data_IF_880731117259
#
_entry.id   IF_880731117259
#
_cell.length_a   1.000
_cell.length_b   1.000
_cell.length_c   1.000
_cell.angle_alpha   90.00
_cell.angle_beta   90.00
_cell.angle_gamma   90.00
#
_symmetry.space_group_name_H-M   'P 1'
#
loop_
_entity.id
_entity.type
_entity.pdbx_description
1 polymer ?
#
# COMPACT_ATOMS: atom_id res chain seq x y z
N UNK A 1 2.42 0.15 31.15
CA UNK A 1 1.69 1.30 30.72
C UNK A 1 2.33 2.26 31.11
N UNK A 2 3.28 3.00 30.92
CA UNK A 2 3.36 4.41 31.41
C UNK A 2 2.36 5.31 31.30
N UNK A 3 3.00 6.64 31.76
CA UNK A 3 1.61 8.00 32.09
C UNK A 3 1.57 7.86 30.59
N UNK A 4 2.74 8.54 29.87
CA UNK A 4 2.55 8.92 28.51
C UNK A 4 1.40 8.13 27.54
N UNK A 5 1.98 6.90 27.91
CA UNK A 5 1.38 5.37 26.41
C UNK A 5 -0.52 6.13 27.34
N UNK A 6 -0.48 6.04 28.61
CA UNK A 6 -2.14 6.11 28.96
C UNK A 6 -2.98 7.21 28.54
N UNK A 7 -1.97 8.56 28.39
CA UNK A 7 -2.35 9.60 28.11
C UNK A 7 -2.81 9.59 26.41
N UNK A 8 -1.62 9.35 25.74
CA UNK A 8 -2.10 8.93 23.65
C UNK A 8 -3.07 7.72 24.29
N UNK A 9 -3.24 7.08 24.92
CA UNK A 9 -4.83 6.09 24.27
C UNK A 9 -5.77 6.80 24.54
N UNK A 10 -5.82 7.74 25.29
CA UNK A 10 -7.35 8.34 25.51
C UNK A 10 -7.44 9.72 25.04
N UNK A 11 -6.44 10.20 24.17
CA UNK A 11 -6.33 10.95 23.23
C UNK A 11 -7.19 10.60 21.86
N UNK A 12 -6.26 9.57 21.80
CA UNK A 12 -6.97 8.65 20.29
C UNK A 12 -8.44 8.08 20.72
N UNK A 13 -8.58 7.34 21.70
CA UNK A 13 -10.22 7.12 22.14
C UNK A 13 -10.86 8.24 22.32
N UNK A 14 -10.37 9.28 22.11
CA UNK A 14 -11.52 10.86 22.24
C UNK A 14 -11.92 11.56 20.88
N UNK A 15 -10.36 11.66 19.77
CA UNK A 15 -10.86 11.37 18.38
C UNK A 15 -11.47 10.59 18.12
N UNK A 16 -11.31 9.19 17.91
CA UNK A 16 -12.36 8.32 17.44
C UNK A 16 -13.69 8.72 17.89
N UNK A 17 -14.11 8.34 19.40
CA UNK A 17 -15.19 8.60 19.69
C UNK A 17 -15.87 10.03 18.89
N UNK A 18 -15.24 10.81 18.51
CA UNK A 18 -15.41 12.26 18.47
C UNK A 18 -16.50 12.28 17.04
N UNK A 19 -15.20 11.46 16.06
CA UNK A 19 -15.44 11.04 14.73
C UNK A 19 -16.19 10.23 14.59
N UNK A 20 -17.01 8.97 14.88
CA UNK A 20 -18.15 8.30 14.96
C UNK A 20 -19.01 9.02 15.75
N UNK A 21 -19.36 9.92 16.46
CA UNK A 21 -20.27 10.87 16.54
C UNK A 21 -20.55 11.81 15.88
N UNK A 22 -19.61 12.61 15.12
CA UNK A 22 -19.90 13.26 13.88
C UNK A 22 -20.45 12.54 12.63
N UNK A 23 -20.30 11.29 12.64
CA UNK A 23 -21.01 10.61 11.38
C UNK A 23 -22.00 10.19 11.70
N UNK A 24 -22.24 9.53 12.70
CA UNK A 24 -23.86 9.35 13.16
C UNK A 24 -24.91 10.75 12.69
N UNK A 25 -24.40 11.84 13.27
CA UNK A 25 -25.02 13.06 13.27
C UNK A 25 -25.49 13.39 11.50
N UNK A 26 -24.41 12.94 11.08
CA UNK A 26 -24.31 13.56 9.66
C UNK A 26 -24.47 12.78 8.23
N UNK A 27 -24.92 12.34 7.87
CA UNK A 27 -25.21 11.42 6.58
C UNK A 27 -23.83 11.91 5.52
N UNK A 28 -23.34 13.20 5.31
CA UNK A 28 -22.63 14.07 4.06
C UNK A 28 -20.90 13.37 5.13
N UNK A 29 -21.14 13.42 6.14
CA UNK A 29 -19.89 12.98 6.92
C UNK A 29 -19.07 11.35 6.73
N UNK A 30 -20.53 10.82 6.04
CA UNK A 30 -20.22 9.18 5.81
C UNK A 30 -20.22 8.94 4.68
N UNK A 31 -20.78 9.57 3.64
CA UNK A 31 -20.75 9.51 2.41
C UNK A 31 -19.58 8.65 1.33
N UNK A 32 -18.10 8.69 1.54
CA UNK A 32 -17.36 8.44 1.16
C UNK A 32 -16.48 7.67 1.89
N UNK A 33 -17.15 6.86 2.65
CA UNK A 33 -16.36 6.31 3.78
C UNK A 33 -16.62 4.57 2.73
N UNK A 34 -15.54 3.82 2.63
CA UNK A 34 -15.63 2.19 2.11
C UNK A 34 -15.98 1.36 2.49
N UNK A 35 -16.57 0.47 1.62
CA UNK A 35 -17.31 -0.67 2.57
C UNK A 35 -15.87 -2.17 2.22
N UNK A 36 -15.19 -1.91 0.95
CA UNK A 36 -14.55 -2.99 1.55
C UNK A 36 -13.11 -3.03 1.67
N UNK A 37 -12.50 -1.41 1.46
CA UNK A 37 -11.43 -1.18 1.66
C UNK A 37 -11.20 -0.36 3.08
N UNK A 38 -10.10 -1.03 3.89
CA UNK A 38 -9.80 -0.66 4.84
C UNK A 38 -9.35 0.78 4.79
N UNK A 39 -9.89 1.44 5.84
CA UNK A 39 -9.77 2.98 5.95
C UNK A 39 -9.56 3.41 7.20
N UNK A 40 -8.88 4.37 7.31
CA UNK A 40 -8.21 4.84 9.09
C UNK A 40 -9.81 5.27 10.06
N UNK A 41 -9.87 4.88 11.00
CA UNK A 41 -11.51 5.61 11.95
C UNK A 41 -11.89 6.83 12.04
N UNK A 42 -10.21 7.56 11.67
CA UNK A 42 -10.28 9.25 12.14
C UNK A 42 -9.17 9.50 11.56
N UNK A 43 -8.80 10.70 11.32
CA UNK A 43 -7.42 11.05 10.62
C UNK A 43 -6.98 10.87 9.30
N UNK A 44 -5.31 10.11 9.33
CA UNK A 44 -4.69 9.74 8.13
C UNK A 44 -4.45 8.36 8.69
N UNK A 45 -4.49 7.36 7.11
CA UNK A 45 -4.15 6.27 6.88
C UNK A 45 -2.95 6.59 5.96
N UNK A 46 -1.37 5.99 6.05
CA UNK A 46 -0.63 5.42 5.19
C UNK A 46 0.04 4.59 4.73
N UNK A 47 1.28 4.04 5.03
CA UNK A 47 1.71 2.70 4.56
C UNK A 47 0.60 1.41 5.36
N UNK A 48 0.94 0.28 4.69
CA UNK A 48 0.52 -1.37 5.24
C UNK A 48 1.22 -0.84 6.51
N UNK A 49 1.55 -2.27 7.52
CA UNK A 49 2.62 -2.44 7.99
C UNK A 49 1.80 -3.68 8.74
N UNK A 50 3.01 -4.85 9.65
CA UNK A 50 2.79 -6.12 10.22
C UNK A 50 1.87 -6.71 9.44
N UNK A 51 1.69 -6.76 7.94
CA UNK A 51 1.13 -7.51 7.06
C UNK A 51 1.25 -9.14 8.08
N UNK A 52 0.41 -10.11 8.68
CA UNK A 52 0.53 -11.72 8.37
C UNK A 52 -0.80 -12.44 8.59
N UNK A 53 -0.58 -13.37 8.56
CA UNK A 53 -1.55 -14.63 9.35
C UNK A 53 -1.07 -15.08 10.55
N UNK A 54 -1.45 -15.03 11.64
CA UNK A 54 -1.45 -15.76 12.94
C UNK A 54 -2.35 -16.00 13.79
N UNK A 55 -2.30 -17.52 13.77
CA UNK A 55 -3.29 -18.25 14.27
C UNK A 55 -4.98 -18.22 13.65
N UNK A 56 -4.23 -18.14 12.36
CA UNK A 56 -6.00 -18.47 11.59
C UNK A 56 -6.43 -17.06 11.58
N UNK A 57 -5.87 -15.55 12.01
CA UNK A 57 -6.38 -14.69 12.00
C UNK A 57 -5.18 -13.89 10.99
N UNK A 58 -6.01 -12.89 10.28
CA UNK A 58 -5.26 -11.84 9.24
C UNK A 58 -5.24 -10.38 10.25
N UNK A 59 -3.64 -10.00 10.24
CA UNK A 59 -3.84 -8.80 10.82
C UNK A 59 -3.28 -7.66 10.08
N UNK A 60 -3.52 -6.37 9.65
CA UNK A 60 -3.18 -5.57 9.18
C UNK A 60 -2.91 -4.31 9.97
N UNK A 61 -1.62 -4.01 9.98
CA UNK A 61 -0.92 -2.50 10.95
C UNK A 61 -1.05 -1.42 10.00
N UNK A 62 -1.65 -0.56 10.67
CA UNK A 62 -1.20 0.49 9.23
C UNK A 62 -0.50 1.44 10.20
N UNK A 63 0.23 2.65 9.41
CA UNK A 63 0.46 3.94 9.66
C UNK A 63 -0.81 5.12 10.32
N UNK A 64 -0.99 5.90 10.92
CA UNK A 64 -1.93 5.91 11.62
C UNK A 64 -1.80 7.44 12.32
N UNK A 65 -1.68 8.50 11.85
CA UNK A 65 -2.46 9.67 12.59
C UNK A 65 -3.78 10.37 12.98
N UNK A 66 -4.09 9.97 14.28
CA UNK A 66 -5.70 10.00 14.90
C UNK A 66 -6.16 11.01 15.09
N UNK A 67 -4.50 12.48 14.87
CA UNK A 67 -5.32 13.86 15.24
C UNK A 67 -5.52 14.78 14.42
N UNK A 68 -5.27 14.51 12.83
CA UNK A 68 -5.17 15.67 11.95
C UNK A 68 -5.24 14.36 10.62
N UNK A 69 -6.35 14.35 9.60
CA UNK A 69 -6.81 14.02 8.46
C UNK A 69 -5.56 14.34 7.05
N UNK A 70 -4.60 15.19 7.89
CA UNK A 70 -3.70 15.91 6.87
C UNK A 70 -1.96 15.09 7.11
N UNK A 71 -1.93 14.27 8.02
CA UNK A 71 -1.24 13.91 8.69
C UNK A 71 -0.75 14.26 10.20
N UNK A 72 0.58 14.02 10.65
CA UNK A 72 1.12 13.85 11.65
C UNK A 72 2.08 13.05 12.87
N UNK A 73 1.82 13.04 13.81
CA UNK A 73 2.85 11.82 14.42
C UNK A 73 2.17 10.16 14.28
N UNK A 74 2.96 9.45 13.98
CA UNK A 74 2.71 8.54 13.53
C UNK A 74 2.55 7.65 14.46
N UNK A 75 1.57 6.46 14.62
CA UNK A 75 1.16 5.58 15.38
C UNK A 75 0.87 4.03 14.60
N UNK A 76 0.53 2.95 15.01
CA UNK A 76 -0.02 1.75 14.23
C UNK A 76 -0.81 1.31 14.75
N UNK A 77 -2.10 1.80 14.16
CA UNK A 77 -3.30 0.94 14.13
C UNK A 77 -3.35 -0.21 13.69
N UNK A 78 -4.78 -0.98 14.15
CA UNK A 78 -4.15 -2.36 14.34
C UNK A 78 -6.13 -3.03 13.58
N UNK A 79 -6.04 -3.50 12.75
CA UNK A 79 -7.65 -4.42 12.08
C UNK A 79 -7.34 -5.75 11.84
N UNK A 80 -8.11 -6.78 12.32
CA UNK A 80 -7.83 -7.95 11.71
C UNK A 80 -9.02 -8.68 11.57
N UNK A 81 -9.22 -9.68 10.75
CA UNK A 81 -9.97 -10.19 9.93
C UNK A 81 -10.15 -11.80 9.96
N UNK A 82 -11.39 -12.97 9.46
CA UNK A 82 -11.02 -14.20 8.95
C UNK A 82 -10.85 -14.38 7.27
N UNK A 83 -11.15 -13.19 7.00
CA UNK A 83 -11.50 -13.46 5.58
C UNK A 83 -10.53 -12.36 4.35
N UNK A 84 -10.46 -11.29 5.13
CA UNK A 84 -9.83 -10.31 4.16
C UNK A 84 -10.54 -9.19 3.78
N UNK A 85 -11.80 -9.49 4.09
CA UNK A 85 -12.92 -8.84 3.65
C UNK A 85 -13.61 -8.33 4.63
N UNK A 86 -14.18 -8.94 5.83
CA UNK A 86 -14.60 -8.07 7.04
C UNK A 86 -13.81 -7.67 8.38
N UNK A 87 -13.07 -6.85 8.43
CA UNK A 87 -12.16 -5.93 8.85
C UNK A 87 -12.42 -5.44 10.30
N UNK A 88 -12.43 -5.82 11.24
CA UNK A 88 -12.64 -5.28 12.70
C UNK A 88 -11.42 -4.50 13.18
N UNK A 89 -11.34 -3.39 13.68
CA UNK A 89 -10.35 -2.24 14.21
C UNK A 89 -10.51 -2.43 15.78
N UNK A 90 -8.93 -3.15 16.16
CA UNK A 90 -8.95 -3.71 17.37
C UNK A 90 -8.17 -2.15 18.26
N UNK A 91 -8.30 -1.10 17.75
CA UNK A 91 -7.60 0.36 18.64
C UNK A 91 -6.06 0.18 17.78
N UNK A 92 -5.41 1.41 18.81
CA UNK A 92 -4.17 1.59 18.34
C UNK A 92 -2.65 0.79 18.82
N UNK A 93 -2.27 0.12 18.17
CA UNK A 93 -1.47 -1.16 18.50
C UNK A 93 0.16 -0.52 19.07
N UNK A 94 1.03 0.24 18.94
CA UNK A 94 1.97 1.25 18.73
C UNK A 94 2.20 2.40 19.13
N UNK A 95 2.43 3.13 20.05
CA UNK A 95 2.51 4.55 20.27
C UNK A 95 3.40 5.41 20.23
N UNK A 96 4.58 6.05 19.91
CA UNK A 96 5.67 6.59 19.81
C UNK A 96 5.88 6.97 21.43
N UNK A 97 6.05 6.22 22.06
CA UNK A 97 5.91 6.12 23.46
C UNK A 97 8.00 6.15 24.21
N UNK A 98 8.53 6.23 23.92
CA UNK A 98 10.11 5.82 23.90
C UNK A 98 10.56 6.65 23.64
N UNK A 99 12.07 6.95 23.95
CA UNK A 99 12.73 8.00 23.15
C UNK A 99 13.26 8.02 22.14
N UNK A 100 13.41 7.08 21.49
CA UNK A 100 14.17 6.37 20.39
C UNK A 100 12.95 6.05 19.42
N UNK A 101 11.21 6.72 19.79
CA UNK A 101 10.64 6.51 18.60
C UNK A 101 9.41 7.40 18.77
N UNK A 102 9.79 8.84 19.83
CA UNK A 102 9.21 9.65 20.32
C UNK A 102 8.79 10.87 19.36
N UNK A 103 9.26 10.64 17.84
CA UNK A 103 8.59 11.41 16.90
C UNK A 103 7.51 10.26 15.79
N UNK A 104 7.53 9.25 16.09
CA UNK A 104 6.90 8.53 15.19
C UNK A 104 7.01 7.32 15.24
N UNK A 105 6.13 5.58 15.29
CA UNK A 105 6.70 4.62 15.01
C UNK A 105 5.94 4.78 13.69
N UNK A 106 7.25 4.64 12.63
CA UNK A 106 7.31 4.49 11.51
C UNK A 106 7.44 3.38 10.61
N UNK A 107 7.48 3.00 9.51
CA UNK A 107 6.79 1.48 8.59
C UNK A 107 7.51 0.21 9.26
N UNK A 108 7.18 -0.99 8.90
CA UNK A 108 7.57 -2.09 9.24
C UNK A 108 7.17 -3.40 9.14
N UNK A 109 7.11 -3.88 9.69
CA UNK A 109 6.79 -5.86 9.20
C UNK A 109 6.39 -6.60 10.25
N UNK A 110 5.70 -7.62 10.09
CA UNK A 110 5.72 -8.65 10.76
C UNK A 110 5.96 -10.01 10.28
N UNK A 111 7.16 -10.49 11.71
CA UNK A 111 7.47 -12.10 11.42
C UNK A 111 7.13 -13.23 12.32
N UNK A 112 6.45 -13.86 11.74
CA UNK A 112 5.77 -15.24 12.33
C UNK A 112 6.95 -16.35 12.99
N UNK A 113 6.81 -17.06 14.18
CA UNK A 113 7.88 -17.62 14.57
C UNK A 113 7.21 -18.32 16.02
N UNK A 114 7.19 -19.81 15.83
CA UNK A 114 7.18 -20.65 17.05
C UNK A 114 5.96 -19.64 17.89
N UNK A 115 4.84 -19.67 17.34
CA UNK A 115 3.76 -19.26 17.97
C UNK A 115 3.69 -17.53 18.09
N UNK A 116 4.83 -17.00 18.06
CA UNK A 116 4.95 -15.59 18.56
C UNK A 116 4.87 -14.53 17.17
N UNK A 117 4.10 -13.70 17.10
CA UNK A 117 4.25 -11.97 15.85
C UNK A 117 5.52 -11.25 16.50
N UNK A 118 6.80 -11.58 15.69
CA UNK A 118 7.55 -10.41 16.16
C UNK A 118 7.90 -9.03 15.06
N UNK A 119 7.17 -8.05 15.44
CA UNK A 119 6.56 -7.00 15.02
C UNK A 119 8.04 -5.89 14.53
N UNK A 120 8.94 -5.31 13.36
CA UNK A 120 9.88 -4.45 13.33
C UNK A 120 9.56 -3.74 12.96
N UNK A 121 9.72 -2.09 13.09
CA UNK A 121 9.66 -1.13 12.47
C UNK A 121 10.55 -0.29 13.08
N UNK A 122 10.47 1.04 12.48
CA UNK A 122 11.12 2.23 12.67
C UNK A 122 10.94 3.37 13.61
N UNK A 123 11.88 3.19 14.47
CA UNK A 123 11.55 4.14 15.40
C UNK A 123 11.91 5.75 14.90
N UNK A 124 11.27 6.68 14.96
CA UNK A 124 11.46 8.12 14.18
C UNK A 124 11.88 9.07 15.60
N UNK A 125 13.01 9.45 15.58
CA UNK A 125 13.04 11.02 16.31
C UNK A 125 13.77 12.17 15.17
N UNK A 126 13.45 13.21 15.44
CA UNK A 126 14.18 14.59 14.92
C UNK A 126 14.35 15.37 16.29
N UNK A 127 15.89 15.10 15.93
CA UNK A 127 16.72 16.46 17.66
C UNK A 127 15.62 17.64 16.94
N UNK A 128 16.07 19.03 18.00
CA UNK A 128 15.38 19.85 18.26
C UNK A 128 16.35 21.14 18.78
N UNK A 129 17.80 20.31 18.87
CA UNK A 129 18.69 21.11 19.72
C UNK A 129 19.78 21.78 19.21
N UNK A 130 19.30 21.64 17.50
CA UNK A 130 20.47 22.13 16.69
C UNK A 130 19.39 22.81 15.23
N UNK A 131 20.38 23.29 14.59
CA UNK A 131 20.05 23.88 13.19
C UNK A 131 20.09 22.56 11.76
N UNK A 132 19.46 21.60 11.34
CA UNK A 132 19.35 20.23 10.75
C UNK A 132 18.34 20.34 9.37
N UNK A 133 18.96 19.93 8.95
CA UNK A 133 18.05 19.51 7.27
C UNK A 133 17.02 18.08 7.33
N UNK A 134 17.42 16.99 8.56
CA UNK A 134 16.42 15.83 8.54
C UNK A 134 16.94 15.06 7.22
N UNK A 135 18.20 15.06 6.50
CA UNK A 135 18.08 14.31 5.67
C UNK A 135 19.99 13.53 6.21
N UNK A 136 20.83 14.40 6.43
CA UNK A 136 22.03 13.57 6.85
C UNK A 136 22.52 14.31 8.09
N UNK A 137 21.69 15.03 8.93
CA UNK A 137 21.87 15.21 10.50
C UNK A 137 20.16 15.67 10.28
N UNK A 138 20.30 15.21 11.99
CA UNK A 138 19.03 15.69 13.04
C UNK A 138 17.88 14.34 13.42
N UNK A 139 18.52 13.96 12.50
CA UNK A 139 17.12 12.40 12.48
C UNK A 139 17.72 11.11 13.35
N UNK A 140 17.22 10.36 13.86
CA UNK A 140 17.08 9.03 13.76
C UNK A 140 16.55 8.19 13.70
N UNK A 141 16.89 7.17 12.76
CA UNK A 141 16.27 5.70 12.02
C UNK A 141 16.23 4.70 12.58
N UNK A 142 16.05 4.34 13.78
CA UNK A 142 16.10 3.15 14.66
C UNK A 142 15.41 2.03 14.01
N UNK A 143 15.94 0.88 14.23
CA UNK A 143 15.02 -0.28 14.12
C UNK A 143 14.88 -0.95 15.65
N UNK A 144 13.13 -1.26 15.63
CA UNK A 144 12.81 -1.04 16.91
C UNK A 144 11.71 -2.58 16.55
N UNK A 145 11.75 -3.67 17.75
CA UNK A 145 11.30 -4.53 17.59
C UNK A 145 10.23 -5.08 19.28
N UNK A 146 8.64 -5.81 18.56
CA UNK A 146 7.98 -5.68 20.05
C UNK A 146 7.45 -6.85 19.26
N UNK A 147 7.32 -7.79 20.77
CA UNK A 147 6.75 -9.52 20.39
C UNK A 147 5.40 -9.37 20.91
N UNK A 148 4.27 -9.99 20.36
CA UNK A 148 3.29 -10.31 20.73
C UNK A 148 2.61 -11.92 20.64
N UNK A 149 2.26 -12.34 21.66
CA UNK A 149 2.01 -13.43 21.76
C UNK A 149 0.73 -14.18 21.61
N UNK A 150 -0.14 -13.09 21.52
CA UNK A 150 -1.46 -13.16 21.09
C UNK A 150 -2.13 -12.25 20.05
N UNK A 151 -1.06 -11.20 19.63
CA UNK A 151 -1.62 -10.38 18.50
C UNK A 151 -2.61 -9.06 19.03
N UNK A 152 -2.96 -9.14 20.81
CA UNK A 152 -3.63 -8.43 21.32
C UNK A 152 -2.59 -7.39 22.38
N UNK A 153 -2.05 -7.95 23.22
CA UNK A 153 -0.53 -7.69 23.78
C UNK A 153 0.60 -7.26 24.11
N UNK A 154 0.82 -6.30 23.09
CA UNK A 154 2.50 -5.69 22.72
C UNK A 154 2.95 -5.83 23.85
N UNK A 155 4.51 -6.65 23.97
CA UNK A 155 5.15 -6.43 25.14
C UNK A 155 6.43 -5.41 24.80
N UNK A 156 7.49 -5.37 25.65
CA UNK A 156 7.83 -4.04 25.65
C UNK A 156 9.01 -4.10 24.82
N UNK A 157 9.01 -3.00 24.26
CA UNK A 157 9.67 -2.59 22.92
C UNK A 157 11.37 -2.43 23.22
N UNK A 158 11.76 -3.39 21.94
CA UNK A 158 13.78 -3.19 22.39
C UNK A 158 13.88 -2.35 21.25
N UNK A 159 14.76 -1.62 20.97
CA UNK A 159 15.85 -0.83 20.02
C UNK A 159 16.63 -1.92 19.84
N UNK A 160 16.95 -2.24 18.44
CA UNK A 160 17.97 -2.96 17.77
C UNK A 160 19.07 -2.35 17.36
N UNK A 161 18.85 -1.58 16.30
CA UNK A 161 20.49 -0.78 15.69
C UNK A 161 19.40 0.36 15.63
N UNK A 162 20.71 1.58 16.15
CA UNK A 162 20.56 2.86 15.54
C UNK A 162 21.58 3.63 14.14
N UNK A 163 21.39 4.39 13.65
CA UNK A 163 22.23 4.96 12.58
C UNK A 163 24.11 4.74 12.94
N UNK A 164 23.97 5.20 14.30
CA UNK A 164 25.89 4.41 14.01
C UNK A 164 25.85 2.30 14.07
N UNK A 165 24.71 2.46 14.17
CA UNK A 165 25.08 0.40 13.24
C UNK A 165 24.85 0.12 11.96
N UNK A 166 24.48 1.84 11.17
CA UNK A 166 24.43 1.44 9.64
C UNK A 166 25.82 1.94 9.51
N UNK A 167 26.14 1.40 7.69
CA UNK A 167 27.11 1.95 6.98
C UNK A 167 27.06 3.47 7.29
N UNK A 168 28.67 3.86 7.23
CA UNK A 168 28.85 5.47 7.23
C UNK A 168 28.86 6.35 6.40
N UNK A 169 28.44 5.53 5.03
CA UNK A 169 27.90 6.36 3.70
C UNK A 169 27.02 6.99 3.40
N UNK A 170 25.82 6.53 4.21
CA UNK A 170 24.48 6.51 4.40
C UNK A 170 23.76 7.93 5.31
N UNK A 171 22.82 8.78 4.93
CA UNK A 171 22.09 9.73 5.56
C UNK A 171 21.82 8.97 6.50
N UNK A 172 20.20 9.45 7.03
CA UNK A 172 19.64 9.74 8.37
C UNK A 172 18.97 8.69 7.46
N UNK A 173 18.11 8.06 6.62
CA UNK A 173 17.42 7.75 5.92
C UNK A 173 17.66 6.20 5.92
N UNK A 174 17.82 5.47 6.94
CA UNK A 174 17.54 4.11 6.95
C UNK A 174 15.97 3.12 7.71
N UNK A 175 15.40 2.88 6.83
CA UNK A 175 13.59 3.00 7.69
C UNK A 175 12.70 1.14 6.91
N UNK A 176 11.83 0.80 7.33
CA UNK A 176 11.09 0.06 6.74
C UNK A 176 11.70 -1.61 7.28
N UNK A 177 11.83 -1.98 8.07
CA UNK A 177 12.36 -3.18 8.41
C UNK A 177 11.42 -4.28 7.64
N UNK A 178 12.05 -5.34 6.79
CA UNK A 178 11.14 -6.45 6.46
C UNK A 178 11.91 -7.62 6.71
N UNK A 179 11.41 -8.63 7.48
CA UNK A 179 12.23 -9.87 7.99
C UNK A 179 11.80 -10.90 7.26
N UNK A 180 12.60 -11.90 7.10
CA UNK A 180 12.60 -13.65 6.79
C UNK A 180 13.48 -14.50 6.88
N UNK A 181 13.06 -15.91 6.78
CA UNK A 181 14.09 -16.97 7.18
C UNK A 181 14.33 -17.82 6.01
N UNK A 182 15.77 -18.28 6.12
CA UNK A 182 16.26 -18.50 4.61
C UNK A 182 17.56 -19.86 5.07
N UNK A 183 17.03 -20.80 5.15
CA UNK A 183 18.13 -22.05 5.62
C UNK A 183 18.86 -22.03 7.18
N UNK A 184 17.86 -21.66 8.13
CA UNK A 184 17.42 -21.51 9.50
C UNK A 184 18.66 -19.76 9.97
N UNK A 185 18.99 -19.10 8.83
CA UNK A 185 19.13 -17.65 9.18
C UNK A 185 18.58 -17.20 8.82
N UNK A 186 18.36 -15.52 9.96
CA UNK A 186 17.20 -14.51 9.48
C UNK A 186 18.11 -13.45 8.82
N UNK A 187 17.02 -12.88 7.97
CA UNK A 187 17.33 -11.88 7.27
C UNK A 187 16.54 -10.71 7.00
N UNK A 188 17.28 -9.66 7.21
CA UNK A 188 16.18 -8.34 7.36
C UNK A 188 16.41 -7.45 6.02
N UNK A 189 15.70 -7.18 5.41
CA UNK A 189 15.97 -5.88 4.53
C UNK A 189 15.58 -4.72 4.83
N UNK A 190 16.05 -2.87 4.61
CA UNK A 190 15.46 -2.00 4.76
C UNK A 190 16.08 -1.03 3.94
N UNK A 191 15.28 -0.16 3.96
CA UNK A 191 15.86 1.21 2.47
C UNK A 191 16.23 1.86 2.83
N UNK A 192 17.37 2.46 2.32
CA UNK A 192 18.01 3.77 2.58
C UNK A 192 18.41 4.35 1.67
N UNK A 193 19.25 5.31 1.83
CA UNK A 193 19.87 6.99 1.34
C UNK A 193 21.34 7.05 1.06
N UNK A 194 21.82 6.88 0.06
CA UNK A 194 23.28 7.20 0.27
C UNK A 194 23.69 8.56 0.45
N UNK A 195 24.93 9.20 1.33
CA UNK A 195 25.39 10.98 1.25
C UNK A 195 25.34 11.45 -0.38
N UNK A 196 25.46 11.26 -1.48
CA UNK A 196 25.32 11.02 -2.63
C UNK A 196 23.90 10.65 -3.29
N UNK A 197 22.93 11.16 -2.39
CA UNK A 197 21.77 10.99 -3.16
C UNK A 197 21.23 9.63 -3.59
N UNK A 198 22.00 8.64 -3.47
CA UNK A 198 21.50 7.26 -4.03
C UNK A 198 20.48 6.25 -3.41
N UNK A 199 19.86 5.62 -3.70
CA UNK A 199 18.30 4.97 -3.30
C UNK A 199 18.46 3.67 -3.24
N UNK A 200 18.52 2.61 -2.24
CA UNK A 200 18.97 1.21 -1.86
C UNK A 200 18.75 0.57 -1.03
N UNK A 201 19.08 -1.10 -1.47
CA UNK A 201 18.28 -1.43 0.03
C UNK A 201 19.43 -2.20 0.64
N UNK A 202 19.55 -1.90 2.05
CA UNK A 202 20.69 -2.65 3.00
C UNK A 202 20.12 -3.91 3.54
N UNK A 203 20.80 -5.20 3.11
CA UNK A 203 20.70 -6.76 4.03
C UNK A 203 21.06 -7.06 4.86
N UNK A 204 20.61 -7.36 5.95
CA UNK A 204 21.28 -7.79 7.23
C UNK A 204 20.87 -8.95 7.80
N UNK A 205 21.99 -9.59 8.73
CA UNK A 205 21.87 -11.25 8.59
C UNK A 205 21.71 -11.33 10.46
N UNK A 206 21.03 -12.35 10.89
CA UNK A 206 20.54 -12.50 12.39
C UNK A 206 20.96 -13.88 12.51
N UNK A 207 21.19 -14.62 14.11
CA UNK A 207 21.11 -15.82 14.19
C UNK A 207 19.88 -16.25 15.14
N UNK A 208 19.34 -14.87 15.48
CA UNK A 208 18.51 -15.28 16.80
C UNK A 208 17.79 -13.87 16.81
N UNK A 209 17.47 -13.14 15.34
CA UNK A 209 16.55 -11.93 15.63
C UNK A 209 16.42 -10.62 16.05
N UNK A 210 17.73 -10.67 17.14
CA UNK A 210 17.91 -9.31 17.72
C UNK A 210 19.19 -8.72 17.69
N UNK A 211 20.46 -9.61 17.54
CA UNK A 211 21.81 -9.10 17.19
C UNK A 211 21.77 -8.97 15.54
N UNK A 212 21.97 -7.90 14.46
CA UNK A 212 22.10 -7.99 13.28
C UNK A 212 23.27 -7.29 12.99
N UNK A 213 23.69 -8.02 11.74
CA UNK A 213 25.27 -7.98 11.45
C UNK A 213 24.99 -7.13 9.65
N UNK A 214 25.37 -6.06 9.56
CA UNK A 214 25.39 -5.85 7.82
C UNK A 214 26.55 -7.29 7.00
N UNK A 215 25.11 -7.25 6.09
CA UNK A 215 25.38 -8.58 5.23
C UNK A 215 25.56 -8.16 3.44
N UNK A 216 24.78 -7.38 3.06
CA UNK A 216 24.79 -7.01 1.98
C UNK A 216 24.34 -5.56 1.18
N UNK A 217 24.38 -4.99 -0.08
CA UNK A 217 23.68 -4.18 -0.34
C UNK A 217 23.27 -4.18 -1.55
N UNK A 218 21.72 -3.83 -2.17
CA UNK A 218 21.18 -3.79 -3.36
C UNK A 218 21.05 -2.44 -3.82
N UNK A 219 21.83 -2.19 -4.86
CA UNK A 219 21.63 -1.42 -5.89
C UNK A 219 21.39 -1.11 -7.20
N UNK A 220 20.95 -0.56 -7.95
CA UNK A 220 21.53 -0.38 -9.52
C UNK A 220 22.48 -0.46 -10.20
N UNK A 221 22.96 -0.87 -11.24
CA UNK A 221 24.34 -0.22 -11.91
C UNK A 221 24.12 1.18 -11.89
N UNK A 222 23.28 1.78 -12.05
CA UNK A 222 22.94 3.39 -12.66
C UNK A 222 21.84 3.85 -11.06
N UNK A 223 22.22 5.26 -11.29
CA UNK A 223 21.65 5.68 -9.92
C UNK A 223 19.81 5.67 -10.20
N UNK A 224 19.19 5.38 -9.12
CA UNK A 224 17.41 4.97 -9.82
C UNK A 224 16.58 5.94 -8.43
N UNK A 225 16.36 6.64 -8.63
CA UNK A 225 15.93 7.81 -7.64
C UNK A 225 16.81 7.53 -6.13
N UNK A 226 16.31 8.62 -5.32
CA UNK A 226 17.43 8.87 -4.42
C UNK A 226 16.76 8.19 -3.37
N UNK A 227 15.88 7.55 -3.13
CA UNK A 227 15.18 6.95 -1.79
C UNK A 227 14.94 5.49 -2.34
N UNK A 228 14.88 4.14 -1.47
CA UNK A 228 13.97 3.07 -2.32
C UNK A 228 13.34 2.79 -0.32
N UNK A 229 12.09 3.23 -0.69
CA UNK A 229 11.15 2.97 0.84
C UNK A 229 10.71 1.66 0.69
N UNK A 230 10.33 1.03 1.59
CA UNK A 230 9.26 -0.25 1.95
C UNK A 230 9.63 -1.03 1.32
N UNK A 231 11.02 -1.74 1.41
CA UNK A 231 11.40 -2.85 1.19
C UNK A 231 10.54 -4.06 1.05
N UNK A 232 10.72 -4.96 0.46
CA UNK A 232 9.56 -6.55 0.35
C UNK A 232 10.44 -7.28 -0.54
N UNK A 233 11.17 -8.98 0.45
CA UNK A 233 11.84 -9.21 -0.41
C UNK A 233 11.06 -10.87 -0.64
N UNK A 234 10.35 -11.52 -1.85
CA UNK A 234 9.82 -12.83 -1.46
C UNK A 234 9.98 -13.55 -3.18
N UNK A 235 9.27 -14.59 -2.95
CA UNK A 235 9.34 -15.41 -4.06
C UNK A 235 8.03 -15.51 -4.67
N UNK A 236 8.13 -15.85 -5.90
CA UNK A 236 6.42 -16.40 -6.39
C UNK A 236 6.98 -17.27 -7.29
N UNK A 237 6.98 -18.91 -7.26
CA UNK A 237 7.52 -19.78 -7.81
C UNK A 237 8.98 -19.76 -8.10
N UNK A 238 9.76 -19.66 -9.14
CA UNK A 238 10.95 -19.80 -9.37
C UNK A 238 11.70 -17.97 -9.12
N UNK A 239 10.89 -16.88 -9.54
CA UNK A 239 10.89 -15.69 -9.47
C UNK A 239 11.26 -15.46 -7.81
N UNK A 240 12.45 -14.87 -7.97
CA UNK A 240 13.01 -13.57 -7.19
C UNK A 240 12.33 -12.42 -7.15
N UNK A 241 11.68 -11.53 -6.07
CA UNK A 241 11.51 -10.52 -6.31
C UNK A 241 11.55 -9.74 -5.15
N UNK A 242 12.59 -8.40 -5.89
CA UNK A 242 12.36 -7.13 -4.48
C UNK A 242 11.71 -6.17 -5.02
N UNK A 243 10.33 -5.77 -4.27
CA UNK A 243 9.26 -4.47 -4.45
C UNK A 243 10.48 -3.31 -3.32
N UNK A 244 10.13 -2.40 -4.14
CA UNK A 244 10.94 -1.26 -3.29
C UNK A 244 9.42 0.04 -3.87
N UNK A 245 9.52 1.31 -3.03
CA UNK A 245 9.00 2.58 -3.25
C UNK A 245 9.97 3.65 -3.47
N UNK A 246 10.11 3.88 -4.79
CA UNK A 246 11.51 4.92 -5.17
C UNK A 246 10.66 6.29 -5.24
N UNK A 247 11.54 6.77 -4.59
CA UNK A 247 11.54 8.48 -4.66
C UNK A 247 12.67 9.13 -5.59
N UNK A 248 12.20 9.83 -6.75
CA UNK A 248 13.14 10.80 -7.40
C UNK A 248 13.31 10.48 -8.48
N UNK A 249 12.45 10.03 -9.23
CA UNK A 249 12.60 9.32 -10.68
C UNK A 249 11.82 10.27 -11.51
N UNK A 250 12.75 10.77 -12.37
CA UNK A 250 12.46 12.42 -13.30
C UNK A 250 12.58 12.46 -14.31
N UNK A 251 11.87 12.32 -15.46
CA UNK A 251 12.24 12.82 -16.67
C UNK A 251 11.94 11.70 -17.73
N UNK A 252 11.72 11.43 -18.86
CA UNK A 252 11.50 10.17 -19.61
C UNK A 252 10.19 9.72 -19.39
N UNK A 253 9.71 8.15 -19.08
CA UNK A 253 8.62 7.61 -19.02
C UNK A 253 8.13 7.92 -17.78
N UNK A 254 8.79 8.80 -16.47
CA UNK A 254 8.34 8.99 -15.51
C UNK A 254 7.52 10.12 -16.00
N UNK A 255 7.75 11.20 -16.45
CA UNK A 255 6.94 12.44 -16.44
C UNK A 255 5.47 12.16 -16.50
N UNK A 256 4.75 11.14 -17.09
CA UNK A 256 3.42 11.25 -17.08
C UNK A 256 2.88 10.20 -15.88
N UNK A 257 3.70 10.52 -15.06
CA UNK A 257 3.38 9.26 -13.97
C UNK A 257 3.04 10.00 -11.96
N UNK A 258 3.14 9.25 -11.00
CA UNK A 258 3.41 9.60 -9.46
C UNK A 258 3.97 10.56 -9.40
N UNK A 259 4.48 11.37 -8.58
CA UNK A 259 5.47 11.86 -7.80
C UNK A 259 6.71 10.79 -7.88
N UNK A 260 6.51 9.71 -6.90
CA UNK A 260 6.46 8.25 -6.81
C UNK A 260 6.64 7.09 -7.01
N UNK A 261 7.22 6.27 -7.28
CA UNK A 261 6.38 5.11 -8.13
C UNK A 261 6.83 3.98 -6.97
N UNK A 262 6.31 2.77 -6.64
CA UNK A 262 6.36 1.54 -6.31
C UNK A 262 6.01 0.47 -7.77
N UNK A 263 7.47 -0.02 -7.57
CA UNK A 263 7.32 -1.38 -8.10
C UNK A 263 8.23 -2.67 -7.95
N UNK A 264 8.74 -3.64 -8.76
CA UNK A 264 9.74 -4.41 -8.29
C UNK A 264 10.74 -4.64 -9.08
N UNK A 265 11.45 -5.09 -8.94
CA UNK A 265 12.71 -5.94 -9.56
C UNK A 265 12.74 -7.42 -9.80
N UNK A 266 12.94 -8.17 -10.91
CA UNK A 266 13.37 -9.74 -10.78
C UNK A 266 15.07 -9.44 -10.07
N UNK A 267 15.35 -10.87 -9.44
CA UNK A 267 16.31 -10.81 -9.03
C UNK A 267 16.97 -12.35 -9.58
N UNK A 268 18.01 -11.60 -10.65
CA UNK A 268 19.01 -13.12 -11.00
C UNK A 268 19.98 -12.79 -9.58
N UNK A 269 20.27 -14.30 -9.62
CA UNK A 269 21.44 -14.69 -8.59
C UNK A 269 20.79 -14.42 -6.96
N UNK A 270 21.58 -14.05 -6.44
CA UNK A 270 21.26 -13.74 -4.67
C UNK A 270 21.49 -12.33 -4.24
N UNK A 271 20.42 -11.69 -3.31
CA UNK A 271 21.11 -10.87 -2.81
C UNK A 271 21.46 -10.99 -1.87
N UNK A 272 21.49 -11.88 -0.97
CA UNK A 272 23.20 -12.52 0.04
C UNK A 272 24.52 -12.14 -0.36
N UNK A 273 24.40 -11.91 -2.02
CA UNK A 273 25.94 -11.93 -2.64
C UNK A 273 26.20 -11.49 -3.80
N UNK A 274 26.43 -12.08 -5.11
CA UNK A 274 26.36 -11.62 -5.84
C UNK A 274 24.63 -11.52 -6.72
N UNK A 275 24.21 -10.94 -7.39
CA UNK A 275 23.26 -10.66 -7.95
C UNK A 275 22.87 -9.77 -9.03
N UNK A 276 21.87 -9.36 -10.04
CA UNK A 276 21.84 -8.85 -11.02
C UNK A 276 20.35 -8.55 -11.17
N UNK A 277 19.73 -6.71 -11.24
CA UNK A 277 18.71 -6.21 -10.68
C UNK A 277 17.80 -6.43 -12.47
N UNK A 278 16.48 -7.00 -12.70
CA UNK A 278 16.25 -6.45 -13.73
C UNK A 278 16.17 -5.01 -13.92
N UNK A 279 15.26 -4.67 -15.21
CA UNK A 279 14.36 -3.16 -15.19
C UNK A 279 13.12 -3.28 -13.90
N UNK A 280 12.63 -2.14 -13.67
CA UNK A 280 11.82 -2.08 -12.67
C UNK A 280 10.94 -1.75 -13.44
N UNK A 281 9.73 -2.59 -12.71
CA UNK A 281 8.32 -3.00 -13.02
C UNK A 281 7.34 -2.62 -12.11
N UNK A 282 6.14 -1.69 -12.99
CA UNK A 282 5.53 -1.00 -11.72
C UNK A 282 4.57 -2.15 -11.01
N UNK A 283 4.21 -1.74 -9.88
CA UNK A 283 2.83 -2.72 -9.39
C UNK A 283 1.64 -2.17 -9.71
N UNK A 284 1.46 -0.54 -9.47
CA UNK A 284 0.15 -0.26 -10.13
C UNK A 284 0.20 1.09 -11.32
N UNK A 285 -0.32 1.43 -12.02
CA UNK A 285 -0.16 2.49 -12.95
C UNK A 285 -1.13 3.65 -12.68
N UNK A 286 -2.04 3.39 -11.80
CA UNK A 286 -2.67 4.70 -11.47
C UNK A 286 -2.35 5.64 -10.69
N UNK A 287 -3.52 5.94 -9.80
CA UNK A 287 -2.97 7.26 -9.08
C UNK A 287 -2.70 7.46 -7.46
N UNK A 288 -3.32 6.56 -7.30
CA UNK A 288 -3.56 6.22 -6.16
C UNK A 288 -2.80 4.96 -5.36
N UNK A 289 -1.17 4.91 -5.44
CA UNK A 289 -0.61 3.61 -5.06
C UNK A 289 0.90 3.94 -4.27
N UNK A 290 0.89 3.49 -3.09
CA UNK A 290 2.46 3.51 -2.91
C UNK A 290 2.69 2.75 -1.70
N UNK A 291 3.70 2.45 -1.40
CA UNK A 291 4.13 1.94 0.12
C UNK A 291 3.93 -0.07 -0.06
N UNK A 292 3.44 -0.16 -1.18
CA UNK A 292 3.09 -1.65 -0.78
C UNK A 292 3.70 -3.12 0.41
N UNK A 293 3.41 -3.87 0.75
CA UNK A 293 3.82 -4.84 1.48
C UNK A 293 3.02 -6.04 0.97
N UNK A 294 3.71 -7.19 1.04
CA UNK A 294 3.21 -8.66 0.97
C UNK A 294 3.12 -9.31 2.50
N UNK A 295 2.60 -9.85 2.30
CA UNK A 295 2.49 -11.73 3.33
C UNK A 295 2.55 -12.83 2.76
N UNK A 296 3.08 -14.09 3.17
CA UNK A 296 2.32 -15.54 2.94
C UNK A 296 1.70 -15.63 3.84
N UNK A 297 0.21 -16.17 3.38
CA UNK A 297 -0.85 -17.10 3.70
C UNK A 297 -0.16 -18.32 4.52
N UNK A 298 -1.18 -18.92 5.30
CA UNK A 298 -1.14 -19.94 5.67
C UNK A 298 -1.02 -21.27 4.81
N UNK A 299 -1.70 -20.53 4.14
CA UNK A 299 -2.16 -21.64 2.59
C UNK A 299 -1.17 -21.52 1.40
N UNK A 300 -0.04 -20.63 1.19
CA UNK A 300 1.13 -20.29 0.42
C UNK A 300 0.52 -19.37 -0.14
N UNK A 301 -0.21 -18.57 -0.50
CA UNK A 301 -0.21 -17.60 -1.35
C UNK A 301 -0.08 -16.34 -0.85
N UNK A 302 0.72 -15.56 -1.69
CA UNK A 302 1.39 -14.37 -1.56
C UNK A 302 0.02 -13.11 -1.55
N UNK A 303 0.18 -12.80 -0.53
CA UNK A 303 -1.37 -11.27 -0.39
C UNK A 303 -0.49 -9.76 -0.39
N UNK A 304 -0.77 -9.15 -1.26
CA UNK A 304 -0.20 -7.54 -1.62
C UNK A 304 -1.64 -6.45 -0.52
N UNK A 305 -0.91 -5.99 -0.21
CA UNK A 305 -1.77 -4.57 -0.03
C UNK A 305 -0.76 -3.29 0.38
N UNK A 306 -1.29 -2.31 -0.23
CA UNK A 306 -0.73 -0.95 -0.46
C UNK A 306 -1.52 0.11 -0.03
N UNK A 307 -0.82 1.41 0.52
CA UNK A 307 -1.54 2.66 0.30
C UNK A 307 -2.15 2.90 -0.80
N UNK A 308 -3.23 3.39 -0.81
CA UNK A 308 -4.13 3.76 -1.72
C UNK A 308 -3.77 5.19 -1.67
N UNK A 309 -3.54 6.28 -2.10
CA UNK A 309 -2.95 7.25 -1.44
C UNK A 309 -0.98 7.73 -2.27
N UNK A 310 -0.65 8.79 -2.11
CA UNK A 310 0.55 9.11 -2.35
C UNK A 310 1.13 10.22 -1.99
N UNK A 311 2.29 10.01 -1.41
CA UNK A 311 3.17 11.33 -0.60
C UNK A 311 3.37 11.93 -1.35
N UNK A 312 3.44 13.41 -0.98
CA UNK A 312 3.77 14.85 -1.53
C UNK A 312 3.07 15.08 -2.70
N UNK A 313 2.27 15.03 -3.23
CA UNK A 313 1.28 14.90 -4.35
C UNK A 313 1.09 16.33 -4.33
N UNK A 314 0.84 17.44 -4.97
CA UNK A 314 0.23 18.51 -4.86
C UNK A 314 -1.16 18.77 -5.86
N UNK A 315 -0.83 17.58 -7.02
CA UNK A 315 -1.37 17.58 -8.39
C UNK A 315 -3.00 17.60 -7.37
N UNK A 316 -3.46 16.44 -6.62
CA UNK A 316 -5.25 16.47 -6.39
C UNK A 316 -4.63 16.27 -5.03
N UNK A 317 -6.43 15.93 -4.74
CA UNK A 317 -6.38 16.01 -3.37
C UNK A 317 -7.72 15.39 -2.62
N UNK A 318 -8.31 14.68 -1.29
CA UNK A 318 -9.13 14.23 -0.77
C UNK A 318 -9.90 14.67 -0.69
N UNK A 319 -11.55 15.23 -0.58
CA UNK A 319 -12.66 15.73 0.00
C UNK A 319 -12.78 15.03 1.45
N UNK A 320 -12.24 14.11 1.46
CA UNK A 320 -12.39 13.76 3.20
C UNK A 320 -11.50 14.09 3.88
N UNK A 321 -10.62 14.93 3.75
CA UNK A 321 -10.47 15.42 4.90
C UNK A 321 -11.52 16.58 5.28
N UNK A 322 -12.17 16.92 4.56
CA UNK A 322 -13.11 18.13 5.66
C UNK A 322 -13.80 17.56 6.38
N UNK A 323 -14.24 16.06 5.88
CA UNK A 323 -15.13 15.00 7.20
C UNK A 323 -13.88 14.37 8.21
N UNK A 324 -12.85 14.85 7.86
CA UNK A 324 -11.99 14.05 9.07
C UNK A 324 -11.23 13.17 9.24
N UNK A 325 -10.93 12.56 7.85
CA UNK A 325 -10.42 11.24 7.54
C UNK A 325 -9.71 11.63 5.78
N UNK A 326 -8.62 10.50 5.60
CA UNK A 326 -8.17 10.44 4.43
C UNK A 326 -7.50 9.19 4.48
N UNK A 327 -7.21 8.50 3.24
CA UNK A 327 -7.03 7.34 2.26
C UNK A 327 -7.51 5.85 2.89
N UNK A 328 -7.20 5.14 2.24
CA UNK A 328 -7.48 3.80 2.74
C UNK A 328 -6.35 2.93 1.91
N UNK A 329 -6.55 1.59 2.07
CA UNK A 329 -5.59 0.66 1.40
C UNK A 329 -6.43 0.33 0.51
N UNK A 330 -5.45 -0.48 -1.10
CA UNK A 330 -5.84 -1.14 -1.92
C UNK A 330 -7.02 -2.48 -1.39
N UNK A 331 -7.81 -3.17 -1.80
CA UNK A 331 -7.90 -4.35 -1.68
C UNK A 331 -7.23 -5.49 -1.66
N UNK A 332 -7.15 -6.05 -0.94
CA UNK A 332 -6.20 -7.39 -0.63
C UNK A 332 -5.98 -8.24 -2.18
N UNK A 333 -4.86 -8.16 -2.61
CA UNK A 333 -4.30 -8.86 -3.70
C UNK A 333 -3.65 -9.91 -3.78
N UNK A 334 -4.25 -10.95 -4.35
CA UNK A 334 -3.21 -12.02 -4.52
C UNK A 334 -2.05 -12.15 -5.43
N UNK A 335 -0.66 -12.23 -5.55
CA UNK A 335 0.31 -12.23 -6.66
C UNK A 335 1.03 -13.65 -7.39
N UNK A 336 0.79 -13.84 -8.63
CA UNK A 336 0.79 -14.59 -9.09
C UNK A 336 1.80 -14.91 -10.54
N UNK A 337 2.21 -15.75 -10.22
CA UNK A 337 2.89 -15.74 -11.86
C UNK A 337 2.13 -16.30 -13.32
N UNK A 338 1.96 -15.96 -14.08
CA UNK A 338 0.94 -16.41 -15.56
C UNK A 338 1.55 -15.88 -16.85
N UNK A 339 1.80 -16.88 -17.57
CA UNK A 339 2.59 -17.03 -18.89
C UNK A 339 4.30 -16.18 -18.44
N UNK A 340 5.22 -16.29 -17.77
CA UNK A 340 6.27 -16.07 -17.34
C UNK A 340 6.34 -14.54 -16.52
N UNK A 341 4.60 -14.18 -16.52
CA UNK A 341 4.59 -12.25 -15.87
C UNK A 341 4.05 -12.49 -14.43
N UNK A 342 4.60 -11.45 -13.76
CA UNK A 342 3.95 -11.57 -12.31
C UNK A 342 2.49 -10.75 -12.65
N UNK A 343 1.45 -11.51 -12.27
CA UNK A 343 -0.34 -10.58 -12.17
C UNK A 343 -0.53 -10.51 -11.15
N UNK A 344 -1.53 -9.53 -10.78
CA UNK A 344 -2.37 -9.37 -9.75
C UNK A 344 -3.78 -9.79 -9.51
N UNK A 345 -4.36 -10.21 -8.64
CA UNK A 345 -6.15 -10.12 -8.77
C UNK A 345 -6.77 -10.05 -7.39
N UNK A 346 -7.86 -9.60 -7.06
CA UNK A 346 -8.46 -9.90 -6.20
C UNK A 346 -8.13 -10.95 -5.08
N UNK A 347 -8.58 -10.77 -3.88
CA UNK A 347 -8.73 -12.22 -3.23
C UNK A 347 -9.40 -13.26 -3.65
N UNK A 348 -9.63 -14.59 -3.44
CA UNK A 348 -10.67 -15.66 -3.89
C UNK A 348 -11.97 -15.00 -3.05
N UNK A 349 -11.84 -15.54 -1.71
CA UNK A 349 -13.04 -15.01 -0.78
C UNK A 349 -13.74 -13.97 -1.30
N UNK A 350 -13.13 -12.91 -2.14
CA UNK A 350 -14.70 -11.77 -2.52
C UNK A 350 -15.77 -12.54 -3.26
N UNK A 351 -15.19 -14.19 -4.22
CA UNK A 351 -16.42 -14.75 -5.12
C UNK A 351 -17.22 -15.12 -4.65
N UNK A 352 -17.43 -14.81 -2.70
CA UNK A 352 -18.62 -15.56 -2.24
C UNK A 352 -19.50 -14.45 -2.20
N UNK A 353 -18.71 -13.66 -1.76
CA UNK A 353 -19.57 -12.05 -1.54
C UNK A 353 -20.47 -11.21 -2.88
N UNK A 354 -20.40 -11.80 -4.39
CA UNK A 354 -21.01 -11.22 -5.53
C UNK A 354 -22.35 -11.67 -5.29
N UNK A 355 -23.19 -10.85 -5.95
CA UNK A 355 -24.31 -11.55 -6.34
C UNK A 355 -24.56 -10.67 -7.85
N UNK A 356 -24.26 -11.58 -8.90
CA UNK A 356 -24.36 -11.49 -10.30
C UNK A 356 -25.93 -10.60 -10.74
N UNK A 357 -25.61 -9.34 -10.87
CA UNK A 357 -26.53 -8.13 -11.60
C UNK A 357 -26.98 -8.61 -13.07
N UNK A 358 -26.13 -8.60 -13.90
CA UNK A 358 -26.24 -8.27 -15.19
C UNK A 358 -25.53 -9.05 -16.23
N UNK A 359 -25.35 -10.18 -17.33
CA UNK A 359 -24.42 -10.90 -18.14
C UNK A 359 -24.92 -10.47 -19.13
N UNK A 360 -24.23 -9.38 -19.81
CA UNK A 360 -24.68 -9.44 -21.50
C UNK A 360 -23.64 -9.00 -22.21
N UNK A 361 -23.89 -9.03 -23.56
CA UNK A 361 -22.64 -8.78 -24.77
C UNK A 361 -22.81 -7.72 -24.99
N UNK A 362 -21.95 -7.08 -25.35
CA UNK A 362 -21.41 -5.94 -26.13
C UNK A 362 -21.94 -4.34 -25.57
N UNK A 363 -22.94 -4.53 -24.34
CA UNK A 363 -23.06 -2.92 -24.03
C UNK A 363 -24.28 -3.02 -22.30
N UNK A 364 -23.62 -2.55 -21.92
CA UNK A 364 -24.20 -2.18 -20.37
C UNK A 364 -24.35 -1.16 -19.99
N UNK A 365 -25.85 -0.56 -20.02
CA UNK A 365 -25.74 1.15 -19.19
C UNK A 365 -27.14 1.04 -18.11
N UNK A 366 -26.63 1.74 -16.81
CA UNK A 366 -27.80 1.83 -16.08
C UNK A 366 -27.35 2.18 -14.62
N UNK A 367 -27.90 2.69 -13.74
CA UNK A 367 -27.82 2.80 -12.56
C UNK A 367 -26.66 1.78 -12.28
N UNK A 368 -25.34 2.56 -11.20
CA UNK A 368 -24.83 1.61 -10.52
C UNK A 368 -24.44 1.03 -9.40
N UNK A 369 -23.85 0.80 -8.62
CA UNK A 369 -24.07 0.12 -7.24
C UNK A 369 -22.47 1.07 -6.42
N UNK A 370 -22.68 1.14 -5.51
CA UNK A 370 -21.52 2.11 -4.84
C UNK A 370 -20.94 1.01 -4.34
N UNK A 371 -20.67 -0.38 -4.48
CA UNK A 371 -19.93 -1.36 -4.36
C UNK A 371 -19.85 -2.82 -5.36
N UNK A 372 -19.15 -3.03 -6.22
CA UNK A 372 -19.53 -3.41 -7.66
C UNK A 372 -18.39 -4.23 -7.74
N UNK A 373 -18.55 -5.74 -8.94
CA UNK A 373 -17.16 -5.84 -9.95
C UNK A 373 -17.97 -6.02 -10.85
N UNK A 374 -17.33 -5.78 -12.08
CA UNK A 374 -17.63 -5.73 -13.20
C UNK A 374 -16.19 -6.53 -14.22
N UNK A 375 -16.93 -7.40 -14.77
CA UNK A 375 -15.76 -7.90 -15.46
C UNK A 375 -16.15 -7.72 -16.93
N UNK A 376 -15.32 -7.26 -17.78
CA UNK A 376 -15.23 -7.86 -19.56
C UNK A 376 -14.11 -8.24 -19.97
N UNK A 377 -14.59 -9.67 -20.60
CA UNK A 377 -14.26 -10.90 -21.29
C UNK A 377 -14.14 -11.09 -22.85
N UNK A 378 -13.34 -11.48 -23.22
CA UNK A 378 -13.06 -11.57 -24.79
C UNK A 378 -13.06 -10.52 -25.91
N UNK A 379 -12.87 -9.23 -25.15
CA UNK A 379 -12.20 -7.69 -25.77
C UNK A 379 -11.93 -8.26 -27.40
N UNK A 380 -12.20 -7.77 -28.44
CA UNK A 380 -11.61 -7.36 -29.88
C UNK A 380 -11.56 -6.43 -30.37
N UNK A 381 -10.01 -6.71 -30.73
CA UNK A 381 -9.75 -5.33 -31.40
C UNK A 381 -9.61 -3.97 -30.55
N UNK A 382 -9.58 -3.90 -29.40
CA UNK A 382 -9.20 -2.88 -28.29
C UNK A 382 -10.51 -2.10 -27.82
N UNK A 383 -11.63 -2.50 -28.77
CA UNK A 383 -12.93 -1.67 -28.91
C UNK A 383 -13.39 -2.25 -27.82
N UNK A 384 -13.10 -0.80 -26.42
CA UNK A 384 -14.25 -0.82 -25.61
C UNK A 384 -14.05 0.48 -25.11
N UNK A 385 -15.12 0.86 -24.31
CA UNK A 385 -15.21 2.41 -23.42
C UNK A 385 -15.82 2.18 -22.00
N UNK A 386 -15.65 2.19 -20.73
CA UNK A 386 -16.17 2.00 -19.92
C UNK A 386 -16.42 3.42 -19.39
N UNK A 387 -17.43 4.15 -18.72
CA UNK A 387 -17.77 5.30 -17.91
C UNK A 387 -18.16 4.88 -17.09
N UNK A 388 -17.57 5.26 -15.36
CA UNK A 388 -18.33 4.98 -14.50
C UNK A 388 -18.53 6.66 -13.67
N UNK A 389 -19.33 6.65 -13.48
CA UNK A 389 -19.65 7.46 -12.10
C UNK A 389 -19.79 9.14 -13.10
N UNK A 390 -20.02 8.83 -14.89
CA UNK A 390 -19.93 9.87 -15.93
C UNK A 390 -18.54 10.65 -16.10
N UNK A 391 -18.03 10.17 -15.36
CA UNK A 391 -16.75 10.71 -15.06
C UNK A 391 -15.42 10.62 -15.58
N UNK A 392 -14.82 8.99 -15.03
CA UNK A 392 -13.81 8.41 -14.68
C UNK A 392 -13.99 7.72 -16.45
N UNK A 393 -13.13 7.58 -17.21
CA UNK A 393 -13.15 6.61 -18.46
C UNK A 393 -12.08 5.89 -18.34
N UNK A 394 -12.36 4.61 -18.96
CA UNK A 394 -11.74 3.51 -19.09
C UNK A 394 -11.53 3.06 -20.43
N UNK A 395 -10.22 3.01 -21.48
CA UNK A 395 -10.65 2.96 -22.76
C UNK A 395 -9.36 2.63 -23.22
N UNK A 396 -8.91 2.26 -24.46
CA UNK A 396 -8.11 2.36 -25.42
C UNK A 396 -7.58 3.21 -26.65
N UNK A 397 -6.67 3.97 -26.72
CA UNK A 397 -6.34 4.39 -27.97
C UNK A 397 -4.59 4.79 -28.36
N UNK A 398 -4.27 4.69 -28.76
CA UNK A 398 -3.02 4.94 -29.69
C UNK A 398 -2.10 3.66 -29.23
N UNK A 399 -2.15 2.78 -28.59
CA UNK A 399 -1.59 2.11 -28.08
C UNK A 399 -1.23 1.76 -26.63
N UNK A 400 -2.38 2.18 -26.24
CA UNK A 400 -2.41 2.78 -24.89
C UNK A 400 -3.82 2.58 -24.34
N UNK A 401 -3.71 1.23 -23.29
CA UNK A 401 -4.72 1.66 -21.86
C UNK A 401 -5.07 2.68 -20.74
N UNK A 402 -5.72 3.72 -21.13
CA UNK A 402 -5.88 4.84 -20.54
C UNK A 402 -7.30 4.53 -19.39
N UNK A 403 -6.62 5.23 -18.24
CA UNK A 403 -7.51 5.86 -16.97
C UNK A 403 -7.35 7.04 -17.18
N UNK A 404 -9.00 7.12 -17.39
CA UNK A 404 -8.90 8.80 -17.14
C UNK A 404 -9.72 9.74 -16.71
N UNK A 405 -9.85 11.05 -15.98
CA UNK A 405 -11.31 11.84 -15.92
C UNK A 405 -11.40 13.23 -17.05
N UNK A 406 -12.90 13.16 -17.09
CA UNK A 406 -13.58 14.12 -18.38
C UNK A 406 -13.06 15.54 -17.70
N UNK A 407 -12.77 16.01 -16.18
CA UNK A 407 -12.51 17.29 -15.55
C UNK A 407 -10.86 16.71 -14.71
N UNK A 408 -10.80 17.79 -14.31
CA UNK A 408 -9.48 17.86 -13.44
C UNK A 408 -9.96 19.13 -12.38
N UNK A 409 -10.77 19.09 -12.42
CA UNK A 409 -11.40 20.09 -10.66
C UNK A 409 -11.03 19.59 -9.95
N UNK A 410 -10.25 20.09 -8.76
CA UNK A 410 -9.82 19.91 -7.18
C UNK A 410 -11.48 19.63 -6.60
N UNK A 411 -12.65 20.57 -6.78
CA UNK A 411 -13.97 20.20 -6.58
C UNK A 411 -14.77 19.06 -6.26
N UNK A 412 -14.57 18.37 -7.93
CA UNK A 412 -15.17 17.39 -8.98
C UNK A 412 -15.32 15.87 -8.53
N UNK A 413 -15.10 14.81 -9.09
CA UNK A 413 -15.48 13.50 -8.81
C UNK A 413 -13.86 13.00 -8.71
N UNK A 414 -13.17 13.90 -10.20
CA UNK A 414 -11.90 13.30 -10.14
C UNK A 414 -10.89 14.04 -8.75
N UNK A 415 -11.19 14.89 -7.92
CA UNK A 415 -10.75 15.69 -7.02
C UNK A 415 -8.92 16.25 -7.73
N UNK A 416 -8.99 16.36 -9.39
CA UNK A 416 -8.01 16.90 -9.65
C UNK A 416 -6.91 16.10 -10.43
N UNK A 417 -7.02 14.59 -10.26
CA UNK A 417 -6.80 13.56 -10.87
C UNK A 417 -7.53 13.58 -12.33
N UNK A 418 -6.32 13.65 -13.55
CA UNK A 418 -6.21 13.54 -15.00
C UNK A 418 -6.48 12.62 -15.88
N UNK A 419 -5.40 11.96 -16.15
CA UNK A 419 -5.14 10.48 -16.93
C UNK A 419 -3.65 9.80 -16.24
N UNK A 420 -3.96 8.41 -16.38
CA UNK A 420 -2.84 7.45 -16.38
C UNK A 420 -3.05 6.45 -17.91
N UNK A 421 -1.85 5.89 -17.98
CA UNK A 421 -1.87 4.69 -19.17
C UNK A 421 -1.00 4.33 -19.13
N UNK A 422 -0.92 2.60 -19.54
CA UNK A 422 0.40 1.99 -20.40
C UNK A 422 0.16 1.91 -21.15
N UNK A 423 1.22 1.53 -22.16
CA UNK A 423 1.13 1.26 -23.24
C UNK A 423 1.52 -0.52 -23.29
N UNK A 424 0.16 -1.22 -24.03
CA UNK A 424 -0.05 -2.46 -24.11
C UNK A 424 -0.51 -2.81 -25.28
N UNK A 425 0.04 -3.94 -26.33
CA UNK A 425 -0.44 -4.24 -27.74
C UNK A 425 -1.70 -4.64 -28.10
N UNK A 426 -2.62 -5.48 -27.20
CA UNK A 426 -3.71 -5.90 -26.82
C UNK A 426 -4.22 -5.84 -25.52
N UNK A 427 -5.70 -5.38 -24.80
CA UNK A 427 -6.71 -5.52 -24.10
C UNK A 427 -7.55 -6.85 -24.36
N UNK A 428 -7.82 -7.85 -23.88
CA UNK A 428 -8.20 -9.08 -23.81
C UNK A 428 -9.43 -9.09 -22.93
N UNK A 429 -9.23 -8.91 -21.99
CA UNK A 429 -9.65 -8.42 -20.27
C UNK A 429 -9.91 -7.05 -19.67
N UNK A 430 -11.25 -6.94 -18.74
CA UNK A 430 -10.97 -6.05 -17.47
C UNK A 430 -11.50 -6.81 -16.41
N UNK A 431 -11.29 -6.55 -15.47
CA UNK A 431 -11.92 -6.62 -14.16
C UNK A 431 -11.75 -5.14 -13.03
N UNK A 432 -12.67 -4.70 -13.24
CA UNK A 432 -13.19 -3.45 -12.28
C UNK A 432 -13.74 -3.96 -10.79
N UNK A 433 -12.97 -3.31 -9.96
CA UNK A 433 -13.72 -3.37 -8.15
C UNK A 433 -13.55 -2.03 -7.66
N UNK A 434 -15.11 -1.81 -7.61
CA UNK A 434 -15.20 -0.27 -7.21
C UNK A 434 -15.99 -0.83 -5.76
N UNK A 435 -15.09 0.25 -5.04
CA UNK A 435 -16.27 0.36 -3.58
C UNK A 435 -16.72 2.63 -3.89
N UNK A 436 -17.14 2.61 -2.78
CA UNK A 436 -17.79 3.63 -2.14
C UNK A 436 -17.20 4.82 -3.01
N UNK A 437 -15.28 5.06 -3.04
CA UNK A 437 -14.50 6.54 -3.18
C UNK A 437 -13.45 5.43 -3.83
N UNK A 438 -13.26 4.48 -4.13
CA UNK A 438 -12.50 3.79 -4.71
C UNK A 438 -12.82 2.87 -5.92
N UNK A 439 -11.91 2.87 -6.62
CA UNK A 439 -11.22 2.05 -8.29
C UNK A 439 -10.43 1.46 -8.48
N UNK A 440 -10.08 0.23 -8.25
CA UNK A 440 -9.56 -0.59 -8.66
C UNK A 440 -9.42 -1.46 -10.41
N UNK A 441 -8.64 -1.42 -10.74
CA UNK A 441 -8.68 -1.86 -12.28
C UNK A 441 -7.77 -2.96 -12.81
N UNK A 442 -8.06 -4.04 -12.79
CA UNK A 442 -7.34 -5.98 -13.69
C UNK A 442 -6.98 -5.92 -15.32
N UNK A 443 -5.87 -5.60 -16.02
CA UNK A 443 -5.75 -5.07 -17.35
C UNK A 443 -5.51 -6.26 -17.53
N UNK A 444 -5.84 -7.57 -18.03
CA UNK A 444 -5.04 -9.02 -18.88
C UNK A 444 -4.76 -9.39 -17.59
N UNK A 445 -5.90 -10.14 -17.08
CA UNK A 445 -5.32 -10.93 -15.84
C UNK A 445 -4.65 -10.33 -14.79
N UNK A 446 -4.69 -8.73 -14.95
CA UNK A 446 -4.14 -8.16 -13.74
C UNK A 446 -2.14 -7.90 -13.54
N UNK A 447 -1.76 -8.38 -14.95
CA UNK A 447 -0.52 -7.97 -15.64
C UNK A 447 -0.42 -6.49 -15.43
N UNK A 448 -1.57 -5.35 -15.64
CA UNK A 448 -1.34 -4.49 -15.19
C UNK A 448 -2.79 -3.87 -14.82
N UNK A 449 -2.14 -2.92 -13.64
CA UNK A 449 -3.48 -2.42 -12.87
C UNK A 449 -3.36 -1.09 -12.30
N UNK A 450 -4.21 -0.55 -12.52
CA UNK A 450 -4.88 0.87 -11.86
C UNK A 450 -5.87 1.03 -10.75
N UNK A 451 -5.49 2.16 -9.48
CA UNK A 451 -6.14 2.43 -8.71
C UNK A 451 -6.23 4.24 -8.53
N UNK A 452 -6.90 4.05 -8.06
CA UNK A 452 -7.97 5.78 -8.07
C UNK A 452 -8.74 5.82 -6.73
N UNK A 453 -8.66 6.87 -6.54
CA UNK A 453 -9.70 7.25 -5.11
C UNK A 453 -10.63 8.59 -6.43
N UNK A 454 -12.09 8.15 -6.02
CA UNK A 454 -12.80 9.29 -7.04
C UNK A 454 -14.04 9.05 -6.17
N UNK A 455 -14.74 10.37 -6.20
CA UNK A 455 -15.76 10.75 -5.06
C UNK A 455 -16.74 11.05 -6.09
N UNK A 456 -17.98 10.43 -6.08
CA UNK A 456 -18.90 10.48 -7.13
C UNK A 456 -19.90 10.81 -6.66
N UNK A 457 -20.95 11.66 -7.20
CA UNK A 457 -22.08 12.25 -6.47
C UNK A 457 -23.37 10.96 -6.91
N UNK A 458 -23.15 10.61 -8.09
CA UNK A 458 -23.96 9.53 -8.77
C UNK A 458 -23.57 8.06 -9.28
N UNK A 459 -23.58 6.94 -8.63
CA UNK A 459 -23.34 5.89 -8.94
C UNK A 459 -24.22 5.78 -10.37
N UNK A 460 -23.35 5.51 -11.39
CA UNK A 460 -23.85 5.52 -12.96
C UNK A 460 -22.66 4.26 -13.93
N UNK A 461 -22.98 3.53 -14.41
CA UNK A 461 -22.00 2.67 -15.39
C UNK A 461 -22.72 2.64 -16.82
N UNK A 462 -21.84 3.01 -17.59
CA UNK A 462 -21.87 2.58 -18.85
C UNK A 462 -20.00 1.80 -19.44
N UNK A 463 -20.51 0.58 -20.20
CA UNK A 463 -19.71 -0.43 -20.68
C UNK A 463 -20.08 -0.46 -22.12
N UNK A 464 -19.42 -0.10 -22.92
CA UNK A 464 -19.26 -0.56 -24.62
C UNK A 464 -18.24 -1.33 -25.14
N UNK A 465 -18.32 -2.98 -25.41
CA UNK A 465 -17.53 -3.39 -25.37
C UNK A 465 -17.95 -4.60 -26.48
N UNK A 466 -17.64 -4.27 -28.10
CA UNK A 466 -17.95 -4.61 -29.11
C UNK A 466 -17.83 -6.39 -29.34
N UNK A 467 -18.85 -6.82 -29.18
CA UNK A 467 -18.80 -8.48 -29.10
C UNK A 467 -18.16 -9.13 -27.45
N UNK A 468 -17.77 -8.47 -26.82
CA UNK A 468 -17.22 -8.94 -25.45
C UNK A 468 -18.58 -9.47 -24.73
N UNK A 469 -18.23 -10.03 -23.60
CA UNK A 469 -18.71 -10.53 -22.75
C UNK A 469 -18.69 -9.62 -21.61
N UNK A 470 -19.98 -8.67 -20.99
CA UNK A 470 -19.66 -7.94 -19.69
C UNK A 470 -20.83 -8.72 -18.65
N UNK A 471 -20.63 -8.59 -17.31
CA UNK A 471 -20.67 -9.47 -16.04
C UNK A 471 -20.65 -8.26 -15.21
N UNK A 472 -21.78 -7.84 -14.68
CA UNK A 472 -21.83 -7.06 -13.30
C UNK A 472 -22.12 -7.71 -12.18
N UNK A 473 -21.70 -7.89 -10.93
CA UNK A 473 -22.16 -8.04 -9.68
C UNK A 473 -21.90 -7.18 -8.69
N UNK A 474 -22.90 -7.47 -8.09
CA UNK A 474 -23.13 -6.39 -6.60
C UNK A 474 -22.41 -7.41 -5.76
N UNK A 475 -21.45 -6.54 -5.21
CA UNK A 475 -20.60 -7.07 -3.94
C UNK A 475 -21.29 -6.73 -2.16
N UNK A 476 -21.93 -7.39 -1.57
CA UNK A 476 -22.27 -7.58 -0.45
C UNK A 476 -22.06 -7.86 0.98
#
# INVERSE_FOLDING_TARGET
MNTLTRDLVKLVETAEQSQKTREELSVSDRKFREKLHLMPPVGWLNDPNGLCQFQGIYHAFFQYSPFNAEGGVKMWGHYTSKDMIKWEYQGTALYPDQPFDCHGVYSGSAFIEDGKMYLYYTGNVKLEDGEYDYIRTGREGNTVLVITEDGKTFGKKKELMRNSDYPDDLTCHVRDPKVWKENGTYYMVQGARTNEDVGQVLVFESEDKVNWKFRNRVESEKPFGYMWECPDYFKIGDKKLLSTSVQGLEGGIWEDRNVYQSGYFEIEGDILGEYKLSEYHLWDYGFDYYAPQSFETEDGRRIHISWMGMPDCEEYSNPTIQTGWQHCFTFPREIFEKDGKICQRPIRELEEKKHLVSDVKGMLAGEGYPVYEMTISDITKNRFKVILSEKLILDYADGKFRMHFTDQDKTSVSSGRSMRYVEVEEVENLKILADTSSVEVFVNDGEYVFSTRYYPEVYKLQAEAVGAQITLSEIM
#
